data_IF_074820771631
#
_entry.id   IF_074820771631
#
_cell.length_a   1.000
_cell.length_b   1.000
_cell.length_c   1.000
_cell.angle_alpha   90.00
_cell.angle_beta   90.00
_cell.angle_gamma   90.00
#
_symmetry.space_group_name_H-M   'P 1'
#
loop_
_entity.id
_entity.type
_entity.pdbx_description
1 polymer ?
#
# COMPACT_ATOMS: atom_id res chain seq x y z
N UNK A 1 20.63 0.56 5.79
CA UNK A 1 19.51 -0.31 5.45
C UNK A 1 18.20 -0.70 6.51
N UNK A 2 16.86 -0.12 6.10
CA UNK A 2 16.21 -0.53 6.85
C UNK A 2 15.73 -1.74 7.03
N UNK A 3 15.55 -3.04 8.03
CA UNK A 3 14.58 -4.06 7.68
C UNK A 3 13.83 -4.21 8.60
N UNK A 4 12.89 -4.52 7.76
CA UNK A 4 11.37 -5.09 8.02
C UNK A 4 11.32 -5.95 9.07
N UNK A 5 12.01 -5.82 10.61
CA UNK A 5 11.32 -6.69 11.45
C UNK A 5 9.90 -6.52 12.53
N UNK A 6 9.44 -5.82 12.05
CA UNK A 6 8.32 -5.13 13.27
C UNK A 6 7.32 -6.49 13.09
N UNK A 7 6.60 -6.47 13.79
CA UNK A 7 5.17 -7.80 13.42
C UNK A 7 4.66 -7.26 11.96
N UNK A 8 3.46 -8.21 12.30
CA UNK A 8 2.60 -8.48 10.92
C UNK A 8 1.25 -7.33 11.03
N UNK A 9 1.28 -6.56 9.74
CA UNK A 9 0.28 -5.93 9.42
C UNK A 9 -1.27 -6.44 8.61
N UNK A 10 -1.59 -6.70 9.16
CA UNK A 10 -3.06 -7.53 8.44
C UNK A 10 -2.57 -8.73 7.60
N UNK A 11 -2.54 -8.41 6.38
CA UNK A 11 -1.75 -9.38 4.94
C UNK A 11 -0.51 -8.87 4.27
N UNK A 12 0.21 -7.85 5.68
CA UNK A 12 2.11 -8.34 5.47
C UNK A 12 2.22 -8.78 6.53
N UNK A 13 3.34 -9.59 6.05
CA UNK A 13 4.26 -10.31 7.41
C UNK A 13 5.05 -9.64 8.06
N UNK A 14 5.20 -8.58 7.70
CA UNK A 14 6.31 -7.52 8.45
C UNK A 14 6.50 -6.27 8.22
N UNK A 15 6.73 -5.40 9.12
CA UNK A 15 6.81 -4.00 9.11
C UNK A 15 7.75 -3.29 9.76
N UNK A 16 7.58 -2.03 9.62
CA UNK A 16 8.82 -1.21 10.46
C UNK A 16 8.01 0.10 11.01
N UNK A 17 7.89 0.14 12.07
CA UNK A 17 7.44 1.35 12.85
C UNK A 17 8.07 2.51 12.70
N UNK A 18 7.50 3.44 12.25
CA UNK A 18 8.14 4.96 11.96
C UNK A 18 7.99 5.70 13.41
N UNK A 19 6.53 5.38 14.23
CA UNK A 19 6.42 5.84 14.83
C UNK A 19 5.83 5.18 16.23
N UNK A 20 6.26 5.90 17.57
CA UNK A 20 6.03 4.06 18.51
C UNK A 20 4.92 4.28 19.11
N UNK A 21 3.84 4.63 18.12
CA UNK A 21 2.55 4.67 18.26
C UNK A 21 2.27 3.21 17.75
N UNK A 22 2.97 3.17 16.66
CA UNK A 22 2.88 1.93 15.77
C UNK A 22 0.82 2.52 14.16
N UNK A 23 1.43 3.47 14.70
CA UNK A 23 0.24 4.45 13.51
C UNK A 23 0.90 4.65 12.00
N UNK A 24 2.21 5.13 12.03
CA UNK A 24 2.53 4.96 10.95
C UNK A 24 3.88 4.31 10.40
N UNK A 25 3.70 3.14 9.23
CA UNK A 25 4.16 2.00 9.66
C UNK A 25 4.68 1.79 7.89
N UNK A 26 6.09 1.10 7.82
CA UNK A 26 6.40 1.05 6.92
C UNK A 26 6.17 -1.07 6.20
N UNK A 27 5.43 -1.20 5.29
CA UNK A 27 5.19 -2.61 4.40
C UNK A 27 5.60 -2.76 3.36
N UNK A 28 6.22 -3.82 3.25
CA UNK A 28 7.31 -4.64 2.07
C UNK A 28 5.54 -4.82 0.95
N UNK A 29 6.26 -4.20 -0.04
CA UNK A 29 5.13 -4.21 -1.31
C UNK A 29 6.10 -4.40 -2.47
N UNK A 30 7.17 -5.69 -2.35
CA UNK A 30 8.40 -5.72 -3.54
C UNK A 30 7.50 -6.43 -4.94
N UNK A 31 7.98 -6.07 -5.88
CA UNK A 31 7.46 -5.98 -6.75
C UNK A 31 8.08 -5.15 -8.55
N UNK A 32 7.61 -4.32 -8.34
CA UNK A 32 8.31 -2.66 -9.23
C UNK A 32 9.83 -2.77 -9.58
N UNK A 33 10.33 -2.71 -7.73
CA UNK A 33 11.28 -2.92 -7.44
C UNK A 33 11.76 -3.61 -6.66
N UNK A 34 13.01 -4.13 -6.34
CA UNK A 34 12.94 -5.74 -5.34
C UNK A 34 12.66 -5.14 -3.90
N UNK A 35 13.18 -3.56 -3.33
CA UNK A 35 13.06 -3.67 -1.98
C UNK A 35 12.01 -2.22 -1.92
N UNK A 36 11.17 -2.06 -2.77
CA UNK A 36 9.73 -1.50 -2.47
C UNK A 36 8.99 -1.37 -1.17
N UNK A 37 8.72 -0.62 -0.49
CA UNK A 37 7.34 -0.50 0.46
C UNK A 37 7.17 0.66 0.16
N UNK A 38 5.73 0.37 0.74
CA UNK A 38 4.77 1.31 1.31
C UNK A 38 4.57 2.41 2.81
N UNK A 39 4.13 3.04 2.53
CA UNK A 39 3.93 3.83 4.01
C UNK A 39 2.36 4.01 4.14
N UNK A 40 2.24 3.21 5.27
CA UNK A 40 0.71 2.96 5.85
C UNK A 40 0.40 3.75 7.11
N UNK A 41 -0.49 4.94 7.06
CA UNK A 41 -1.10 5.94 8.20
C UNK A 41 -2.15 5.24 8.67
N UNK A 42 -2.49 4.92 9.83
CA UNK A 42 -3.41 4.15 10.38
C UNK A 42 -4.19 4.77 11.77
N UNK A 43 -5.27 5.40 11.15
CA UNK A 43 -6.08 6.00 12.79
C UNK A 43 -7.06 5.06 12.98
N UNK A 44 -7.79 5.52 13.83
CA UNK A 44 -8.85 4.65 14.46
C UNK A 44 -9.91 4.33 13.76
N UNK A 45 -10.59 5.15 12.77
CA UNK A 45 -11.42 4.78 11.80
C UNK A 45 -11.23 4.61 10.05
N UNK A 46 -10.19 5.16 9.91
CA UNK A 46 -9.19 5.46 8.66
C UNK A 46 -8.08 5.21 8.53
N UNK A 47 -7.67 4.29 7.34
CA UNK A 47 -6.33 4.31 7.00
C UNK A 47 -6.10 4.62 5.56
N UNK A 48 -4.66 5.50 5.54
CA UNK A 48 -4.36 6.36 4.31
C UNK A 48 -3.23 5.13 3.44
N UNK A 49 -3.22 4.47 2.31
CA UNK A 49 -2.34 3.52 2.22
C UNK A 49 -1.23 4.46 0.91
N UNK A 50 -0.31 4.86 1.34
CA UNK A 50 0.86 5.73 0.47
C UNK A 50 1.54 4.40 -0.39
N UNK A 51 1.36 3.97 -1.79
CA UNK A 51 1.29 2.67 -2.31
C UNK A 51 2.54 3.42 -2.90
N UNK A 52 3.19 4.24 -3.83
CA UNK A 52 4.42 4.97 -4.04
C UNK A 52 3.67 4.03 -5.39
N UNK A 53 5.28 3.16 -6.09
CA UNK A 53 4.88 2.54 -7.69
C UNK A 53 4.52 1.31 -7.53
N UNK A 54 4.08 1.27 -6.18
CA UNK A 54 3.25 -0.78 -5.89
C UNK A 54 2.20 -0.59 -6.82
N UNK A 55 1.24 0.28 -7.60
CA UNK A 55 0.33 0.42 -8.60
C UNK A 55 0.37 2.04 -8.68
N UNK A 56 -0.04 1.95 -9.63
CA UNK A 56 0.21 3.47 -10.69
C UNK A 56 -0.88 4.03 -10.11
N UNK A 57 -2.29 3.90 -10.27
CA UNK A 57 -3.64 4.29 -10.08
C UNK A 57 -4.51 3.17 -9.10
N UNK A 58 -5.60 3.94 -8.90
CA UNK A 58 -6.39 3.53 -7.85
C UNK A 58 -7.44 2.27 -8.83
N UNK A 59 -7.69 3.04 -10.07
CA UNK A 59 -8.26 2.05 -11.13
C UNK A 59 -7.60 0.70 -11.83
N UNK A 60 -5.99 1.29 -11.49
CA UNK A 60 -5.02 -0.26 -11.89
C UNK A 60 -5.52 -1.13 -10.59
N UNK A 61 -4.96 -0.67 -9.63
CA UNK A 61 -5.26 -1.93 -8.37
C UNK A 61 -6.15 -2.39 -8.40
N UNK A 62 -7.34 -2.51 -8.24
CA UNK A 62 -8.87 -2.60 -8.53
C UNK A 62 -9.01 -3.75 -9.92
N UNK A 63 -8.20 -3.33 -10.88
CA UNK A 63 -8.42 -4.02 -12.19
C UNK A 63 -7.16 -5.68 -12.09
N UNK A 64 -6.05 -5.54 -10.69
CA UNK A 64 -5.45 -6.51 -10.78
C UNK A 64 -4.11 -6.11 -11.40
N UNK A 65 -3.97 -5.62 -12.51
CA UNK A 65 -3.12 -5.17 -13.76
C UNK A 65 -1.71 -4.90 -13.11
N UNK A 66 -0.56 -5.50 -13.59
CA UNK A 66 0.74 -5.02 -13.52
C UNK A 66 1.04 -4.52 -14.31
N UNK A 67 2.03 -3.50 -13.63
CA UNK A 67 2.61 -2.45 -14.65
C UNK A 67 3.72 -3.31 -15.41
N UNK A 68 3.90 -2.75 -16.77
CA UNK A 68 5.24 -2.78 -17.72
C UNK A 68 6.80 -3.06 -17.10
N UNK A 69 6.78 -2.27 -15.99
CA UNK A 69 8.10 -2.39 -16.27
C UNK A 69 8.66 -2.72 -14.48
N UNK A 70 7.99 -3.62 -14.02
CA UNK A 70 7.86 -4.24 -12.57
C UNK A 70 9.23 -5.57 -13.24
N UNK A 71 9.81 -5.39 -11.73
CA UNK A 71 11.08 -6.55 -11.56
C UNK A 71 10.76 -7.97 -11.62
N UNK A 72 9.53 -7.73 -11.14
CA UNK A 72 8.82 -9.36 -10.94
C UNK A 72 7.16 -9.07 -10.87
N UNK A 73 6.65 -9.52 -11.99
CA UNK A 73 5.58 -9.45 -12.19
C UNK A 73 4.73 -10.56 -11.28
N UNK A 74 5.30 -11.67 -10.63
CA UNK A 74 4.85 -12.89 -10.42
C UNK A 74 4.51 -12.13 -8.66
N UNK A 75 5.92 -11.69 -8.30
CA UNK A 75 5.66 -10.91 -6.72
C UNK A 75 4.43 -9.75 -7.10
N UNK A 76 4.43 -9.05 -7.92
CA UNK A 76 3.67 -7.06 -8.36
C UNK A 76 2.73 -7.79 -7.59
N UNK A 77 1.94 -8.67 -8.42
CA UNK A 77 0.41 -9.58 -8.42
C UNK A 77 0.10 -9.76 -6.57
N UNK A 78 1.20 -10.73 -6.24
CA UNK A 78 0.86 -10.88 -4.84
C UNK A 78 1.15 -9.79 -4.24
N UNK A 79 1.69 -8.28 -3.98
CA UNK A 79 1.83 -7.56 -3.75
C UNK A 79 0.34 -7.27 -3.57
N UNK A 80 0.27 -6.44 -5.37
CA UNK A 80 -1.50 -5.97 -5.06
C UNK A 80 -2.70 -6.75 -4.51
N UNK A 81 -2.70 -7.74 -4.69
CA UNK A 81 -3.23 -8.94 -3.70
C UNK A 81 -3.42 -8.19 -2.42
N UNK A 82 -2.24 -8.43 -1.90
CA UNK A 82 -2.26 -7.75 -0.05
C UNK A 82 -2.48 -6.78 -0.11
N UNK A 83 -2.03 -5.46 -1.11
CA UNK A 83 -2.73 -4.19 -0.67
C UNK A 83 -4.37 -3.91 -0.75
N UNK A 84 -5.09 -5.12 -1.61
CA UNK A 84 -6.44 -5.27 -2.07
C UNK A 84 -7.17 -5.50 -0.82
N UNK A 85 -6.68 -6.50 -0.19
CA UNK A 85 -6.88 -7.46 0.68
C UNK A 85 -6.90 -6.82 1.92
N UNK A 86 -5.79 -5.89 2.67
CA UNK A 86 -5.99 -4.69 3.56
C UNK A 86 -7.24 -3.75 3.35
N UNK A 87 -7.09 -2.97 1.65
CA UNK A 87 -8.22 -2.26 1.75
C UNK A 87 -9.40 -2.56 2.11
N UNK A 88 -9.60 -3.97 1.96
CA UNK A 88 -10.89 -4.16 0.98
C UNK A 88 -11.66 -4.48 3.36
N UNK A 89 -10.80 -4.88 4.21
CA UNK A 89 -10.54 -5.18 4.96
C UNK A 89 -11.21 -4.28 6.15
N UNK A 90 -10.32 -3.20 5.65
CA UNK A 90 -10.06 -2.21 6.18
C UNK A 90 -9.99 -0.90 5.49
N UNK A 91 -11.98 0.37 6.33
CA UNK A 91 -11.37 1.64 5.52
C UNK A 91 -10.40 2.50 5.23
N UNK A 92 -9.75 2.22 3.86
CA UNK A 92 -8.27 2.80 3.32
C UNK A 92 -8.54 3.69 2.11
N UNK A 93 -8.06 4.90 1.96
CA UNK A 93 -7.76 5.57 1.15
C UNK A 93 -6.67 5.11 0.72
N UNK A 94 -6.49 5.11 -1.09
CA UNK A 94 -5.37 4.60 -1.80
C UNK A 94 -4.62 5.78 -2.37
N UNK A 95 -3.36 5.65 -1.92
CA UNK A 95 -2.69 6.94 -2.72
C UNK A 95 -1.32 6.47 -3.43
N UNK A 96 -1.91 6.27 -4.70
CA UNK A 96 -0.44 5.65 -6.06
C UNK A 96 0.21 6.80 -6.04
N UNK A 97 1.65 6.96 -6.90
CA UNK A 97 2.30 7.58 -7.13
C UNK A 97 2.02 8.22 -8.35
N UNK A 98 1.05 7.34 -9.28
CA UNK A 98 1.02 8.25 -10.39
C UNK A 98 -0.41 8.68 -10.95
N UNK A 99 -1.05 8.69 -9.58
CA UNK A 99 -3.03 8.91 -9.55
C UNK A 99 -3.09 10.34 -9.38
N UNK A 100 -3.65 10.85 -10.16
CA UNK A 100 -4.13 12.54 -10.14
C UNK A 100 -5.43 12.99 -9.16
N UNK A 101 -5.68 11.33 -9.40
CA UNK A 101 -7.24 11.71 -8.21
C UNK A 101 -6.65 11.56 -6.52
N UNK A 102 -5.84 10.85 -6.65
CA UNK A 102 -5.62 10.88 -4.98
C UNK A 102 -5.33 11.68 -3.96
N UNK A 103 -5.22 12.40 -4.00
CA UNK A 103 -5.31 13.68 -3.09
C UNK A 103 -7.02 14.24 -3.16
N UNK A 104 -7.81 14.31 -4.35
CA UNK A 104 -9.22 14.87 -3.90
C UNK A 104 -9.79 13.67 -3.35
N UNK A 105 -9.64 12.04 -3.53
CA UNK A 105 -9.77 11.48 -2.71
C UNK A 105 -9.55 11.04 -1.40
N UNK A 106 -8.70 11.81 -0.95
CA UNK A 106 -7.97 12.03 0.73
C UNK A 106 -8.83 12.98 1.15
N UNK A 107 -9.24 14.31 0.84
CA UNK A 107 -10.12 15.61 1.15
C UNK A 107 -11.27 14.57 1.51
N UNK A 108 -12.05 14.01 0.46
CA UNK A 108 -13.27 13.84 0.84
C UNK A 108 -13.11 12.03 1.58
N UNK A 109 -12.43 11.63 2.00
CA UNK A 109 -12.14 10.25 2.76
C UNK A 109 -12.96 9.04 1.79
N UNK A 110 -13.02 8.84 0.50
CA UNK A 110 -13.29 8.34 -0.44
C UNK A 110 -12.51 6.90 -0.44
N UNK A 111 -12.61 5.97 0.60
CA UNK A 111 -12.17 4.51 0.91
C UNK A 111 -12.33 4.02 -0.81
N UNK A 112 -11.37 2.66 -1.02
CA UNK A 112 -11.14 1.36 -2.35
C UNK A 112 -12.26 1.57 -1.93
N UNK A 113 -13.15 0.72 -0.48
CA UNK A 113 -14.66 0.29 -0.82
C UNK A 113 -15.51 0.96 0.05
#
# INVERSE_FOLDING_TARGET
MIELTGPAVGPFASSYPITRDGRIVLVPTPGHVKGHVSVLVRNDDLSIFIAGDATYAEDILRSGKVDGVTFDPVLSKDTLRRITEYATSTPTVIMPSHDADGPARLVVRQTFI
#
